data_IF_066532015178
#
_entry.id   IF_066532015178
#
_cell.length_a   1.000
_cell.length_b   1.000
_cell.length_c   1.000
_cell.angle_alpha   90.00
_cell.angle_beta   90.00
_cell.angle_gamma   90.00
#
_symmetry.space_group_name_H-M   'P 1'
#
loop_
_entity.id
_entity.type
_entity.pdbx_description
1 polymer ?
#
# COMPACT_ATOMS: atom_id res chain seq x y z
N UNK A 1 28.49 5.04 -9.42
CA UNK A 1 27.72 5.85 -8.45
C UNK A 1 26.33 6.29 -8.70
N UNK A 2 25.36 6.55 -8.10
CA UNK A 2 24.13 7.26 -8.15
C UNK A 2 24.61 8.68 -8.21
N UNK A 3 23.78 8.86 -9.70
CA UNK A 3 23.51 10.74 -9.46
C UNK A 3 22.35 11.45 -9.27
N UNK A 4 21.98 12.74 -9.00
CA UNK A 4 20.95 13.43 -8.52
C UNK A 4 19.99 13.49 -9.77
N UNK A 5 18.74 13.28 -9.35
CA UNK A 5 17.68 13.89 -10.34
C UNK A 5 18.63 15.41 -10.96
N UNK A 6 17.91 15.53 -12.64
CA UNK A 6 18.86 17.05 -12.82
C UNK A 6 16.95 16.75 -14.13
N UNK A 7 17.08 18.23 -14.35
CA UNK A 7 15.95 18.36 -15.52
C UNK A 7 16.50 18.47 -16.53
N UNK A 8 15.69 17.64 -17.30
CA UNK A 8 16.14 17.68 -18.69
C UNK A 8 15.47 18.37 -20.29
N UNK A 9 15.02 18.41 -21.07
CA UNK A 9 14.14 18.94 -22.57
C UNK A 9 12.86 18.42 -22.13
N UNK A 10 12.41 16.96 -21.59
CA UNK A 10 11.26 16.30 -22.03
C UNK A 10 11.38 15.69 -19.90
N UNK A 11 11.84 15.89 -19.36
CA UNK A 11 11.59 15.43 -17.46
C UNK A 11 12.38 15.23 -17.02
N UNK A 12 12.88 14.40 -16.43
CA UNK A 12 13.79 14.38 -15.40
C UNK A 12 14.42 13.04 -15.71
N UNK A 13 15.94 12.91 -15.16
CA UNK A 13 16.97 12.11 -15.15
C UNK A 13 17.94 11.87 -14.42
N UNK A 14 18.06 10.62 -13.38
CA UNK A 14 19.51 9.70 -13.20
C UNK A 14 19.57 8.86 -13.40
N UNK A 15 20.95 8.89 -12.70
CA UNK A 15 21.77 7.60 -13.25
C UNK A 15 21.82 6.78 -11.80
N UNK A 16 21.04 5.59 -11.76
CA UNK A 16 21.86 4.43 -10.63
C UNK A 16 21.81 2.99 -10.86
N UNK A 17 23.05 2.54 -10.40
CA UNK A 17 23.90 1.50 -10.33
C UNK A 17 22.64 0.53 -10.71
N UNK A 18 22.89 -1.10 -11.53
CA UNK A 18 21.71 -1.58 -11.35
C UNK A 18 21.41 -2.00 -9.90
N UNK A 19 22.26 -2.50 -9.25
CA UNK A 19 21.79 -3.08 -7.99
C UNK A 19 21.18 -2.09 -6.95
N UNK A 20 21.16 -0.45 -6.96
CA UNK A 20 20.57 0.50 -6.35
C UNK A 20 18.86 0.41 -7.41
N UNK A 21 18.61 -0.09 -8.43
CA UNK A 21 17.56 -0.25 -8.91
C UNK A 21 16.93 -1.39 -8.55
N UNK A 22 17.62 -1.89 -8.56
CA UNK A 22 16.73 -3.53 -8.04
C UNK A 22 16.15 -3.72 -6.68
N UNK A 23 17.06 -3.01 -5.61
CA UNK A 23 16.95 -2.90 -4.23
C UNK A 23 15.26 -1.93 -4.21
N UNK A 24 15.44 -0.61 -5.00
CA UNK A 24 14.26 -0.02 -4.62
C UNK A 24 12.86 -0.11 -5.32
N UNK A 25 13.11 -0.98 -6.54
CA UNK A 25 12.36 -2.28 -7.35
C UNK A 25 11.69 -3.24 -6.13
N UNK A 26 12.25 -3.54 -5.56
CA UNK A 26 12.03 -4.77 -4.27
C UNK A 26 11.08 -4.15 -3.79
N UNK A 27 11.70 -3.28 -2.76
CA UNK A 27 10.94 -2.31 -1.56
C UNK A 27 9.73 -1.77 -2.40
N UNK A 28 9.86 -1.42 -3.48
CA UNK A 28 7.99 -1.08 -3.88
C UNK A 28 7.37 -2.22 -4.53
N UNK A 29 7.50 -3.29 -4.40
CA UNK A 29 7.12 -5.00 -4.86
C UNK A 29 6.52 -5.10 -3.20
N UNK A 30 7.30 -5.25 -2.71
CA UNK A 30 7.08 -5.48 -1.04
C UNK A 30 6.14 -4.59 -0.36
N UNK A 31 6.03 -3.46 -0.53
CA UNK A 31 4.90 -2.22 -0.28
C UNK A 31 3.97 -2.81 -1.32
N UNK A 32 3.59 -2.81 -2.41
CA UNK A 32 2.44 -3.08 -3.08
C UNK A 32 1.46 -4.26 -2.84
N UNK A 33 2.44 -5.48 -2.48
CA UNK A 33 1.99 -6.77 -1.68
C UNK A 33 1.66 -6.73 -0.21
N UNK A 34 1.92 -5.46 0.47
CA UNK A 34 1.75 -4.94 2.03
C UNK A 34 0.43 -4.52 1.46
N UNK A 35 0.43 -3.55 0.98
CA UNK A 35 -1.13 -2.71 0.58
C UNK A 35 -2.23 -3.49 0.07
N UNK A 36 -1.58 -4.87 -0.38
CA UNK A 36 -2.58 -5.83 -1.31
C UNK A 36 -3.03 -7.00 -0.38
N UNK A 37 -1.81 -7.24 0.86
CA UNK A 37 -2.42 -8.36 1.55
C UNK A 37 -3.61 -7.14 2.38
N UNK A 38 -4.65 -7.89 2.73
CA UNK A 38 -5.48 -7.92 3.57
C UNK A 38 -5.70 -8.60 4.87
N UNK A 39 -4.68 -8.01 6.01
CA UNK A 39 -5.12 -8.28 7.21
C UNK A 39 -6.35 -8.14 7.59
N UNK A 40 -7.76 -8.61 7.41
CA UNK A 40 -8.88 -8.97 7.90
C UNK A 40 -9.42 -10.39 7.68
N UNK A 41 -8.60 -11.28 8.21
CA UNK A 41 -8.70 -12.39 9.01
C UNK A 41 -10.11 -11.85 10.45
N UNK A 42 -11.21 -12.18 10.34
CA UNK A 42 -12.05 -11.75 11.41
C UNK A 42 -11.25 -12.55 12.63
N UNK A 43 -10.99 -11.89 13.36
CA UNK A 43 -10.63 -12.38 14.92
C UNK A 43 -11.80 -12.97 15.38
N UNK A 44 -12.30 -14.29 15.01
CA UNK A 44 -13.20 -15.07 15.66
C UNK A 44 -13.26 -14.64 17.37
N UNK A 45 -14.25 -14.31 17.77
CA UNK A 45 -14.35 -13.93 18.91
C UNK A 45 -14.02 -15.34 19.43
N UNK A 46 -13.43 -15.66 19.89
CA UNK A 46 -13.12 -17.16 20.98
C UNK A 46 -14.40 -17.54 21.64
N UNK A 47 -14.85 -18.35 21.48
CA UNK A 47 -16.66 -18.88 22.17
C UNK A 47 -16.04 -19.62 23.19
N UNK A 48 -17.29 -18.72 24.03
CA UNK A 48 -16.48 -19.20 25.56
C UNK A 48 -16.45 -21.07 25.59
N UNK A 49 -15.29 -21.41 26.40
CA UNK A 49 -15.48 -23.04 26.18
C UNK A 49 -16.64 -22.82 27.60
N UNK A 50 -17.48 -23.45 27.25
CA UNK A 50 -18.76 -24.57 27.89
C UNK A 50 -18.11 -25.46 28.49
N UNK A 51 -17.72 -25.02 29.86
CA UNK A 51 -17.09 -26.34 30.65
C UNK A 51 -18.71 -27.37 30.68
N UNK A 52 -18.49 -28.49 30.05
CA UNK A 52 -19.44 -29.85 30.32
C UNK A 52 -19.15 -30.16 31.22
N UNK A 53 -20.54 -29.35 32.16
CA UNK A 53 -21.26 -30.24 33.29
C UNK A 53 -21.27 -31.65 33.21
N UNK A 54 -20.88 -32.46 33.39
CA UNK A 54 -21.54 -33.68 32.91
C UNK A 54 -22.68 -34.16 33.88
N UNK A 55 -23.99 -34.31 33.43
CA UNK A 55 -25.06 -35.17 34.09
C UNK A 55 -26.29 -35.54 33.33
N UNK A 56 -26.66 -36.89 33.07
CA UNK A 56 -27.44 -36.37 33.52
C UNK A 56 -28.11 -38.36 33.48
N UNK A 57 -28.65 -38.09 34.79
CA UNK A 57 -29.97 -39.59 35.41
C UNK A 57 -31.04 -39.59 34.81
N UNK A 58 -31.49 -40.49 34.05
CA UNK A 58 -32.59 -41.42 33.62
C UNK A 58 -33.97 -40.46 33.65
N UNK A 59 -34.93 -40.97 32.98
CA UNK A 59 -36.34 -40.47 32.85
C UNK A 59 -37.33 -40.65 31.67
N UNK A 60 -37.98 -41.77 31.85
CA UNK A 60 -38.20 -42.15 30.21
C UNK A 60 -39.90 -41.07 30.02
N UNK A 61 -40.41 -41.19 28.97
CA UNK A 61 -41.71 -42.07 28.78
C UNK A 61 -42.07 -42.09 27.08
N UNK A 62 -41.97 -43.42 26.92
CA UNK A 62 -43.06 -43.59 25.53
C UNK A 62 -44.62 -42.61 25.24
N UNK A 63 -44.65 -42.75 23.95
CA UNK A 63 -46.07 -42.00 23.74
C UNK A 63 -45.88 -42.67 22.19
N UNK A 64 -46.45 -44.02 22.43
CA UNK A 64 -46.71 -44.41 20.24
C UNK A 64 -48.04 -43.92 20.01
N UNK A 65 -47.91 -43.74 18.30
CA UNK A 65 -48.79 -44.27 17.80
C UNK A 65 -49.68 -42.79 16.35
N UNK A 66 -48.85 -42.76 15.26
CA UNK A 66 -49.69 -43.72 14.17
C UNK A 66 -51.09 -42.73 13.95
N UNK A 67 -51.02 -41.99 12.43
CA UNK A 67 -51.88 -42.42 11.22
C UNK A 67 -51.49 -42.45 10.07
N UNK A 68 -52.07 -43.09 9.68
CA UNK A 68 -51.47 -43.57 8.16
C UNK A 68 -52.59 -43.24 7.12
N UNK A 69 -52.59 -42.41 6.30
CA UNK A 69 -53.49 -42.57 5.10
C UNK A 69 -52.67 -43.09 3.64
N UNK A 70 -53.51 -44.23 3.22
CA UNK A 70 -52.65 -44.75 1.87
C UNK A 70 -52.93 -44.04 0.27
N UNK A 71 -52.42 -44.33 -0.38
CA UNK A 71 -53.08 -44.46 -1.85
C UNK A 71 -52.51 -43.46 -2.58
N UNK A 72 -51.77 -43.85 -3.95
CA UNK A 72 -52.02 -44.72 -4.88
C UNK A 72 -51.18 -43.55 -6.57
N UNK A 73 -50.93 -45.12 -6.94
CA UNK A 73 -50.10 -44.95 -8.66
C UNK A 73 -50.57 -43.81 -9.30
N UNK A 74 -50.25 -43.24 -10.51
CA UNK A 74 -50.82 -43.44 -11.79
C UNK A 74 -49.25 -43.03 -12.26
N UNK A 75 -48.67 -43.54 -13.41
CA UNK A 75 -48.10 -43.04 -14.54
C UNK A 75 -48.47 -42.27 -15.17
N UNK A 76 -48.33 -40.52 -15.82
CA UNK A 76 -48.14 -40.04 -16.43
C UNK A 76 -47.09 -38.89 -17.22
N UNK A 77 -46.22 -39.26 -18.17
CA UNK A 77 -45.71 -38.36 -18.77
C UNK A 77 -46.54 -37.17 -19.25
N UNK A 78 -45.50 -35.83 -19.18
CA UNK A 78 -45.87 -35.04 -20.09
C UNK A 78 -44.35 -34.50 -20.76
N UNK A 79 -44.61 -34.05 -22.28
CA UNK A 79 -43.72 -33.36 -22.84
C UNK A 79 -44.07 -32.07 -22.57
N UNK A 80 -43.18 -30.93 -21.79
CA UNK A 80 -43.17 -29.78 -22.07
C UNK A 80 -42.19 -28.92 -22.85
N UNK A 81 -41.48 -28.93 -23.28
CA UNK A 81 -41.77 -27.41 -24.16
C UNK A 81 -40.52 -26.43 -23.48
N UNK A 82 -38.89 -26.64 -23.68
CA UNK A 82 -38.14 -25.77 -23.55
C UNK A 82 -38.04 -24.40 -24.10
N UNK A 83 -38.79 -23.25 -23.28
CA UNK A 83 -39.22 -21.92 -23.94
C UNK A 83 -37.80 -21.22 -23.09
N UNK A 84 -36.97 -20.95 -23.76
CA UNK A 84 -35.75 -20.30 -23.49
C UNK A 84 -36.24 -18.90 -23.09
N UNK A 85 -36.62 -18.32 -21.98
CA UNK A 85 -36.87 -17.23 -21.35
C UNK A 85 -35.44 -16.72 -21.07
N UNK A 86 -35.08 -16.02 -21.42
CA UNK A 86 -34.09 -15.27 -21.02
C UNK A 86 -33.56 -14.38 -19.68
N UNK A 87 -33.93 -15.41 -18.45
CA UNK A 87 -33.93 -14.38 -17.02
C UNK A 87 -32.86 -14.61 -17.02
N UNK A 88 -31.99 -14.13 -16.24
CA UNK A 88 -31.01 -13.91 -15.41
C UNK A 88 -31.15 -14.89 -14.30
N UNK A 89 -30.02 -16.20 -14.10
CA UNK A 89 -30.37 -17.02 -13.00
C UNK A 89 -30.38 -16.66 -11.76
N UNK A 90 -31.30 -17.17 -11.26
CA UNK A 90 -31.67 -16.90 -9.61
C UNK A 90 -30.45 -16.73 -8.92
N UNK A 91 -29.73 -17.43 -9.12
CA UNK A 91 -28.63 -18.05 -8.43
C UNK A 91 -27.47 -17.20 -9.14
N UNK A 92 -26.84 -16.55 -9.89
CA UNK A 92 -26.09 -15.04 -10.34
C UNK A 92 -27.15 -13.98 -9.87
N UNK A 93 -28.23 -13.42 -9.97
CA UNK A 93 -28.49 -12.75 -8.63
C UNK A 93 -28.60 -12.59 -7.96
N UNK A 94 -28.64 -13.52 -7.01
CA UNK A 94 -27.97 -13.82 -5.72
C UNK A 94 -26.68 -14.13 -5.54
N UNK A 95 -25.59 -14.13 -6.61
CA UNK A 95 -24.19 -13.57 -6.30
C UNK A 95 -23.92 -11.98 -6.36
N UNK A 96 -24.48 -11.29 -7.55
CA UNK A 96 -24.72 -10.04 -7.86
C UNK A 96 -24.91 -9.12 -6.86
N UNK A 97 -25.94 -9.89 -6.34
CA UNK A 97 -26.51 -9.11 -4.72
C UNK A 97 -26.20 -9.63 -3.51
N UNK A 98 -25.16 -10.59 -3.94
CA UNK A 98 -24.64 -11.06 -2.36
C UNK A 98 -23.13 -9.70 -2.60
N UNK A 99 -22.71 -9.51 -4.02
CA UNK A 99 -21.19 -9.01 -4.20
C UNK A 99 -21.67 -7.26 -4.04
N UNK A 100 -22.73 -7.06 -4.27
CA UNK A 100 -23.35 -5.57 -3.76
C UNK A 100 -23.42 -5.05 -2.77
N UNK A 101 -24.06 -6.30 -1.45
CA UNK A 101 -24.80 -6.33 -0.21
C UNK A 101 -23.40 -6.33 0.44
N UNK A 102 -22.20 -6.74 0.05
CA UNK A 102 -20.81 -6.96 0.85
C UNK A 102 -20.33 -5.43 0.45
N UNK A 103 -20.65 -4.57 -0.59
CA UNK A 103 -20.77 -2.55 -0.60
C UNK A 103 -21.05 -2.18 0.79
N UNK A 104 -22.30 -2.11 1.11
CA UNK A 104 -23.27 -2.02 2.01
C UNK A 104 -23.14 -2.82 3.37
N UNK A 105 -22.16 -3.80 3.83
CA UNK A 105 -21.78 -3.97 4.97
C UNK A 105 -21.99 -3.03 6.38
N UNK A 106 -22.97 -3.18 7.22
CA UNK A 106 -22.70 -2.02 8.42
C UNK A 106 -21.56 -3.01 9.36
N UNK A 107 -20.51 -2.36 8.51
CA UNK A 107 -19.20 -3.21 9.84
C UNK A 107 -18.30 -1.95 9.91
N UNK A 108 -18.17 -1.84 10.70
CA UNK A 108 -16.82 -0.91 11.46
C UNK A 108 -15.51 -1.34 10.75
N UNK A 109 -15.62 -0.93 9.55
CA UNK A 109 -14.15 -1.26 9.46
C UNK A 109 -12.61 -0.62 10.47
N UNK A 110 -11.98 -1.77 10.99
CA UNK A 110 -10.81 -1.42 11.93
C UNK A 110 -9.62 -0.94 11.34
N UNK A 111 -9.20 -0.04 11.91
CA UNK A 111 -7.91 0.39 11.13
C UNK A 111 -7.08 -0.60 11.31
N UNK A 112 -5.63 -0.36 10.37
CA UNK A 112 -4.76 -1.74 10.07
C UNK A 112 -4.00 -1.82 11.43
N UNK A 113 -3.91 -3.35 11.53
CA UNK A 113 -3.08 -3.44 12.90
C UNK A 113 -1.07 -2.97 13.21
N UNK A 114 -0.82 -2.80 11.50
CA UNK A 114 0.52 -2.68 11.52
C UNK A 114 0.47 -1.52 11.29
N UNK A 115 1.37 -0.97 12.07
CA UNK A 115 1.48 0.62 12.17
C UNK A 115 2.19 1.22 11.23
N UNK A 116 2.82 0.56 10.10
CA UNK A 116 3.38 0.54 9.30
C UNK A 116 2.62 1.38 8.13
N UNK A 117 1.26 0.31 7.89
CA UNK A 117 -0.23 0.31 7.11
C UNK A 117 -0.63 1.57 7.86
N UNK A 118 -0.80 1.70 9.19
CA UNK A 118 -1.45 2.69 9.49
C UNK A 118 -1.06 4.47 8.93
N UNK A 119 0.33 4.25 8.74
CA UNK A 119 1.29 5.57 8.48
C UNK A 119 1.02 5.85 6.84
N UNK A 120 0.83 4.47 6.30
CA UNK A 120 0.73 4.70 4.43
C UNK A 120 -0.99 5.08 4.01
N UNK A 121 -1.95 4.52 5.27
CA UNK A 121 -3.19 4.72 5.25
C UNK A 121 -3.75 5.65 6.72
N UNK A 122 -3.56 6.72 6.85
CA UNK A 122 -3.61 7.76 7.64
C UNK A 122 -5.46 7.86 7.67
N UNK A 123 -5.97 7.79 8.91
CA UNK A 123 -7.44 8.08 9.56
C UNK A 123 -7.36 9.54 8.71
N UNK A 124 -8.75 9.63 7.91
CA UNK A 124 -9.28 10.87 7.77
C UNK A 124 -9.92 11.85 8.49
N UNK A 125 -9.94 11.47 9.26
CA UNK A 125 -10.51 11.97 10.81
C UNK A 125 -10.11 11.88 12.23
N UNK A 126 -10.05 12.86 13.11
CA UNK A 126 -10.11 13.00 14.34
C UNK A 126 -11.13 11.54 15.29
N UNK A 127 -12.35 12.32 14.67
CA UNK A 127 -13.41 11.45 15.21
C UNK A 127 -13.26 10.37 14.91
N UNK A 128 -13.75 8.72 15.59
CA UNK A 128 -13.41 7.27 15.31
C UNK A 128 -14.70 6.87 14.48
N UNK A 129 -16.07 7.51 14.79
CA UNK A 129 -17.07 7.34 13.53
C UNK A 129 -16.79 8.00 11.99
N UNK A 130 -16.20 9.44 12.32
CA UNK A 130 -16.18 9.97 10.96
C UNK A 130 -14.91 9.22 9.73
N UNK A 131 -13.54 8.50 10.83
CA UNK A 131 -12.85 8.15 10.48
C UNK A 131 -12.96 6.82 9.77
N UNK A 132 -13.94 5.92 10.40
CA UNK A 132 -14.84 4.55 10.19
C UNK A 132 -15.21 4.86 8.72
N UNK A 133 -16.40 5.97 8.87
CA UNK A 133 -17.27 6.14 7.29
C UNK A 133 -15.89 6.63 6.13
N UNK A 134 -15.02 7.11 6.43
CA UNK A 134 -13.94 7.69 5.72
C UNK A 134 -13.39 6.25 5.02
N UNK A 135 -13.01 5.69 5.98
CA UNK A 135 -12.16 4.15 5.42
C UNK A 135 -13.22 3.43 4.44
N UNK A 136 -14.41 3.14 4.86
CA UNK A 136 -15.07 2.53 4.59
C UNK A 136 -15.24 3.03 2.72
N UNK A 137 -15.20 4.41 2.76
CA UNK A 137 -15.44 5.02 1.55
C UNK A 137 -14.43 5.38 0.42
N UNK A 138 -13.01 5.44 1.18
CA UNK A 138 -11.90 5.68 0.27
C UNK A 138 -10.43 4.86 0.92
N UNK A 139 -10.47 3.75 1.83
CA UNK A 139 -9.60 3.02 1.67
C UNK A 139 -9.22 2.53 0.61
N UNK A 140 -9.94 2.28 -0.05
CA UNK A 140 -10.00 0.81 -1.41
C UNK A 140 -9.17 1.64 -2.76
N UNK A 141 -9.89 2.71 -2.43
CA UNK A 141 -8.93 3.63 -3.13
C UNK A 141 -7.64 4.47 -3.30
N UNK A 142 -7.50 4.80 -1.93
CA UNK A 142 -6.23 5.33 -1.49
C UNK A 142 -5.25 3.72 -1.93
N UNK A 143 -5.49 2.79 -1.44
CA UNK A 143 -4.57 1.74 -1.60
C UNK A 143 -4.28 1.58 -2.86
N UNK A 144 -5.42 1.14 -3.88
CA UNK A 144 -5.35 1.31 -5.14
C UNK A 144 -4.49 2.37 -6.12
N UNK A 145 -4.52 3.94 -5.36
CA UNK A 145 -3.39 5.19 -5.86
C UNK A 145 -2.27 4.90 -5.40
N UNK A 146 -1.61 4.36 -4.34
CA UNK A 146 -0.48 3.92 -4.14
C UNK A 146 0.16 3.01 -4.39
N UNK A 147 -0.96 2.04 -4.66
CA UNK A 147 0.19 0.78 -5.01
C UNK A 147 -0.09 1.09 -6.96
N UNK A 148 -0.48 1.97 -7.63
CA UNK A 148 -0.63 2.52 -9.08
C UNK A 148 1.29 3.29 -8.72
N UNK A 149 1.25 4.21 -8.05
CA UNK A 149 2.24 5.39 -8.34
C UNK A 149 3.76 4.06 -7.55
N UNK A 150 3.68 3.34 -7.34
CA UNK A 150 4.30 1.94 -6.69
C UNK A 150 4.66 1.62 -8.11
N UNK A 151 3.84 0.64 -8.67
CA UNK A 151 4.14 0.06 -9.77
C UNK A 151 4.44 1.03 -11.28
N UNK A 152 4.30 2.27 -11.08
CA UNK A 152 5.24 3.45 -11.81
C UNK A 152 6.47 3.80 -11.46
N UNK A 153 6.62 3.64 -10.52
CA UNK A 153 7.74 4.05 -10.04
C UNK A 153 9.21 2.45 -10.23
N UNK A 154 8.51 1.58 -9.83
CA UNK A 154 9.30 0.02 -11.05
C UNK A 154 9.24 -0.24 -12.09
N UNK A 155 8.39 0.59 -13.24
CA UNK A 155 8.37 0.64 -14.24
C UNK A 155 9.69 2.04 -14.54
N UNK A 156 9.82 2.80 -14.34
CA UNK A 156 10.92 3.58 -13.99
C UNK A 156 12.24 3.47 -13.96
N UNK A 157 12.26 2.69 -12.89
CA UNK A 157 13.50 1.61 -12.34
C UNK A 157 14.08 0.66 -13.41
N UNK A 158 13.21 0.16 -14.18
CA UNK A 158 13.94 -1.01 -15.24
C UNK A 158 14.67 0.10 -16.43
N UNK A 159 14.60 0.79 -15.99
CA UNK A 159 15.75 2.12 -17.46
C UNK A 159 16.65 2.42 -16.61
N UNK A 160 17.58 2.40 -17.46
CA UNK A 160 19.08 3.20 -17.09
C UNK A 160 20.09 3.88 -18.14
N UNK A 161 19.78 5.05 -18.06
CA UNK A 161 19.56 6.38 -16.98
C UNK A 161 17.71 6.10 -16.68
N UNK A 162 17.28 6.15 -14.92
CA UNK A 162 15.80 6.47 -14.67
C UNK A 162 15.73 7.24 -15.62
N UNK A 163 14.36 7.75 -16.04
CA UNK A 163 13.99 8.80 -16.60
C UNK A 163 12.81 8.83 -16.90
N UNK A 164 12.01 10.22 -15.97
CA UNK A 164 10.71 10.49 -15.85
C UNK A 164 10.37 11.89 -16.49
N UNK A 165 9.10 11.40 -17.60
CA UNK A 165 8.55 12.49 -17.65
C UNK A 165 7.90 13.63 -16.66
N UNK A 166 7.78 14.60 -16.89
CA UNK A 166 7.09 15.92 -15.78
C UNK A 166 5.71 15.34 -15.25
N UNK A 167 4.76 14.72 -16.12
CA UNK A 167 3.52 13.64 -15.18
C UNK A 167 3.96 12.44 -14.33
N UNK A 168 5.18 11.50 -14.68
CA UNK A 168 5.48 10.42 -13.96
C UNK A 168 5.97 11.08 -12.89
N UNK A 169 7.01 12.74 -12.28
CA UNK A 169 7.63 12.63 -11.86
C UNK A 169 7.08 12.65 -9.83
N UNK A 170 5.91 13.38 -9.62
CA UNK A 170 4.80 13.04 -8.93
C UNK A 170 4.97 12.29 -8.27
N UNK A 171 4.33 10.99 -9.23
CA UNK A 171 3.61 9.91 -8.55
C UNK A 171 5.32 9.03 -8.42
N UNK A 172 6.36 9.33 -8.98
CA UNK A 172 7.69 8.11 -8.51
C UNK A 172 8.03 9.00 -7.29
N UNK A 173 7.92 10.40 -6.81
CA UNK A 173 7.68 10.95 -5.56
C UNK A 173 6.97 10.11 -4.55
N UNK A 174 5.83 10.25 -4.72
CA UNK A 174 4.77 9.55 -3.74
C UNK A 174 4.81 8.04 -3.57
N UNK A 175 5.66 7.50 -4.72
CA UNK A 175 5.69 6.29 -4.79
C UNK A 175 7.35 5.58 -3.38
N UNK A 176 8.21 6.82 -3.30
CA UNK A 176 9.60 7.13 -2.75
C UNK A 176 9.41 7.24 -1.54
N UNK A 177 8.54 8.02 -1.22
CA UNK A 177 7.84 8.78 0.07
C UNK A 177 7.15 7.18 0.84
N UNK A 178 6.12 6.75 -0.27
CA UNK A 178 5.37 5.33 0.47
C UNK A 178 6.73 4.82 0.91
N UNK A 179 7.73 4.38 0.47
CA UNK A 179 8.66 3.17 0.90
C UNK A 179 9.64 3.91 1.94
N UNK A 180 10.03 5.05 2.18
CA UNK A 180 10.27 5.53 3.11
C UNK A 180 9.94 5.62 4.30
N UNK A 181 8.14 6.01 4.41
CA UNK A 181 7.42 5.20 5.76
C UNK A 181 7.60 4.08 6.13
N UNK A 182 7.64 3.24 5.48
CA UNK A 182 7.59 1.68 5.90
C UNK A 182 8.62 1.70 6.77
N UNK A 183 10.08 2.24 5.69
CA UNK A 183 11.04 1.91 6.44
C UNK A 183 11.32 2.70 7.71
N UNK A 184 10.91 4.10 7.91
CA UNK A 184 10.94 4.79 9.02
C UNK A 184 10.24 4.07 10.08
N UNK A 185 8.78 3.67 9.69
CA UNK A 185 8.23 2.66 11.37
C UNK A 185 9.12 1.28 11.07
N UNK A 186 9.54 1.07 10.92
CA UNK A 186 10.33 -0.34 11.22
C UNK A 186 11.80 0.01 11.80
N UNK A 187 12.64 1.35 11.62
CA UNK A 187 13.61 1.40 12.02
C UNK A 187 13.26 2.38 13.58
N UNK A 188 12.40 2.90 13.59
CA UNK A 188 11.82 3.78 14.64
C UNK A 188 11.76 5.10 14.69
N UNK A 189 11.92 5.59 13.56
CA UNK A 189 11.95 7.10 13.33
C UNK A 189 10.83 7.65 13.49
N UNK A 190 10.38 8.49 14.40
CA UNK A 190 9.33 9.17 15.14
C UNK A 190 9.18 10.82 14.90
N UNK A 191 10.50 11.35 14.70
CA UNK A 191 10.71 12.95 15.41
C UNK A 191 12.25 13.16 13.73
N UNK A 192 12.39 13.99 13.88
CA UNK A 192 12.96 14.56 12.89
C UNK A 192 14.38 14.75 13.49
N UNK A 193 14.67 14.69 14.94
CA UNK A 193 15.89 14.18 15.77
C UNK A 193 16.45 12.85 15.28
N UNK A 194 15.36 11.91 15.27
CA UNK A 194 15.47 10.85 15.49
C UNK A 194 15.91 10.12 13.64
N UNK A 195 15.81 11.00 12.69
CA UNK A 195 15.98 11.13 11.16
C UNK A 195 17.81 11.80 11.39
N UNK A 196 17.85 12.61 12.11
CA UNK A 196 19.18 13.22 11.68
C UNK A 196 20.14 12.07 12.36
N UNK A 197 19.56 11.49 13.96
CA UNK A 197 20.94 10.93 14.44
C UNK A 197 21.03 9.55 13.73
N UNK A 198 20.01 8.92 13.00
CA UNK A 198 20.44 7.40 11.82
C UNK A 198 21.25 7.97 10.98
N UNK A 199 20.98 9.35 10.03
CA UNK A 199 21.98 9.89 8.96
C UNK A 199 23.32 9.84 9.58
N UNK A 200 23.74 10.49 10.72
CA UNK A 200 25.29 10.43 11.71
C UNK A 200 25.49 9.22 11.80
N UNK A 201 24.67 8.40 11.96
CA UNK A 201 25.16 7.24 12.46
C UNK A 201 25.45 6.48 11.18
N UNK A 202 24.59 6.51 9.93
CA UNK A 202 25.17 6.09 8.92
C UNK A 202 26.24 6.78 8.01
N UNK A 203 26.48 7.90 8.19
CA UNK A 203 27.47 8.85 7.59
C UNK A 203 28.94 7.86 8.31
N UNK A 204 28.60 8.36 9.71
CA UNK A 204 29.88 7.55 10.27
C UNK A 204 30.52 5.91 10.27
N UNK A 205 29.35 4.76 9.79
CA UNK A 205 29.80 3.87 9.42
C UNK A 205 30.08 3.81 8.24
N UNK A 206 30.26 4.58 7.48
CA UNK A 206 30.72 4.45 5.42
C UNK A 206 31.74 5.52 5.44
N UNK A 207 32.11 6.15 6.43
CA UNK A 207 33.33 6.95 7.44
C UNK A 207 34.66 5.63 7.41
N UNK A 208 34.29 5.03 8.76
CA UNK A 208 34.48 3.69 9.34
C UNK A 208 35.15 2.65 8.63
N UNK A 209 33.94 2.35 7.91
CA UNK A 209 34.30 1.39 6.81
C UNK A 209 35.57 1.76 5.48
N UNK A 210 35.81 2.87 5.47
CA UNK A 210 36.48 3.46 4.31
C UNK A 210 38.03 3.04 5.13
N UNK A 211 38.16 3.63 6.32
CA UNK A 211 39.49 3.75 6.98
C UNK A 211 39.72 2.35 7.84
N UNK A 212 38.85 1.21 8.06
CA UNK A 212 39.01 -0.01 8.55
C UNK A 212 39.46 -0.89 8.02
N UNK A 213 40.56 -0.62 6.64
CA UNK A 213 41.31 -1.36 5.89
C UNK A 213 42.16 -1.70 6.61
N UNK A 214 42.82 -1.34 8.34
CA UNK A 214 43.80 -1.53 9.11
C UNK A 214 43.22 -2.58 10.08
N UNK A 215 42.54 -3.04 10.45
CA UNK A 215 42.25 -3.58 11.54
C UNK A 215 41.20 -4.88 11.45
N UNK A 216 41.42 -5.65 11.43
CA UNK A 216 40.74 -7.12 11.41
C UNK A 216 40.08 -7.27 13.27
N UNK A 217 39.41 -7.22 13.55
CA UNK A 217 38.26 -7.58 14.72
C UNK A 217 37.08 -7.92 14.69
N UNK A 218 37.36 -9.70 14.59
CA UNK A 218 36.54 -10.34 14.03
C UNK A 218 35.43 -10.50 14.80
N UNK A 219 34.28 -9.35 15.18
CA UNK A 219 32.96 -9.34 15.77
C UNK A 219 32.02 -8.92 14.78
N UNK A 220 31.27 -10.32 13.88
CA UNK A 220 30.84 -9.90 12.36
C UNK A 220 28.90 -9.07 13.30
N UNK A 221 28.64 -8.35 12.46
CA UNK A 221 27.67 -7.45 13.01
C UNK A 221 26.58 -9.06 13.08
N UNK A 222 25.54 -9.00 14.33
CA UNK A 222 25.00 -9.78 14.53
C UNK A 222 23.72 -9.44 13.00
N UNK A 223 23.14 -11.05 13.15
CA UNK A 223 22.13 -10.54 11.80
C UNK A 223 21.06 -9.50 11.50
N UNK A 224 20.37 -9.56 13.03
CA UNK A 224 19.59 -8.17 13.42
C UNK A 224 20.16 -6.86 12.35
N UNK A 225 21.30 -6.47 13.50
CA UNK A 225 22.18 -5.48 13.30
C UNK A 225 22.44 -5.40 12.09
N UNK A 226 23.12 -6.31 10.80
CA UNK A 226 23.10 -6.04 9.89
C UNK A 226 22.04 -5.48 8.48
N UNK A 227 21.18 -5.95 9.22
CA UNK A 227 19.34 -6.01 8.59
C UNK A 227 19.30 -3.97 8.75
N UNK A 228 19.36 -3.60 10.15
CA UNK A 228 19.18 -2.40 10.63
C UNK A 228 19.60 -1.59 9.82
N UNK A 229 21.40 -1.57 10.11
CA UNK A 229 22.42 -0.86 8.98
C UNK A 229 21.78 -1.06 7.83
N UNK A 230 21.41 -1.94 7.16
CA UNK A 230 21.33 -1.73 5.90
C UNK A 230 20.07 -1.15 5.38
N UNK A 231 18.82 -1.25 6.09
CA UNK A 231 17.39 -0.39 6.18
C UNK A 231 17.47 1.03 6.64
N UNK A 232 18.84 1.53 7.15
CA UNK A 232 19.44 3.03 7.36
C UNK A 232 19.98 3.13 5.99
N UNK A 233 20.73 2.39 5.87
CA UNK A 233 21.72 3.26 4.58
C UNK A 233 20.34 3.16 3.42
N UNK A 234 19.64 2.52 3.38
CA UNK A 234 18.41 2.54 2.04
C UNK A 234 17.61 3.93 2.31
N UNK A 235 17.01 4.08 3.55
CA UNK A 235 16.28 5.31 3.84
C UNK A 235 17.20 6.65 3.65
N UNK A 236 18.07 6.97 4.05
CA UNK A 236 19.13 7.91 3.88
C UNK A 236 19.09 7.87 2.45
N UNK A 237 19.84 6.85 1.46
CA UNK A 237 19.47 6.62 0.00
C UNK A 237 18.35 7.29 -0.49
N UNK A 238 17.15 6.49 -0.24
CA UNK A 238 15.98 7.72 -0.86
C UNK A 238 15.37 8.58 -0.51
N UNK A 239 15.79 8.90 0.28
CA UNK A 239 15.73 10.66 1.10
C UNK A 239 16.13 11.65 0.10
N UNK A 240 17.65 11.09 0.26
CA UNK A 240 18.35 12.04 -1.01
C UNK A 240 17.71 11.66 -2.31
N UNK A 241 17.50 10.72 -2.74
CA UNK A 241 17.12 10.62 -4.33
C UNK A 241 16.09 10.99 -4.31
N UNK A 242 14.97 11.38 -3.47
CA UNK A 242 13.90 11.95 -3.25
C UNK A 242 13.59 13.52 -3.61
N UNK A 243 14.74 14.04 -2.32
CA UNK A 243 15.20 15.48 -2.31
C UNK A 243 15.93 15.82 -3.42
N UNK A 244 16.58 15.23 -4.02
CA UNK A 244 17.18 15.42 -5.80
C UNK A 244 16.34 15.53 -7.00
N UNK A 245 14.87 14.48 -6.81
CA UNK A 245 13.64 14.60 -7.87
C UNK A 245 13.23 15.93 -7.23
N UNK A 246 12.88 16.33 -5.82
CA UNK A 246 12.14 17.65 -5.60
C UNK A 246 12.45 18.27 -5.84
N UNK A 247 14.15 18.59 -6.06
CA UNK A 247 14.74 20.23 -5.91
C UNK A 247 14.76 20.06 -7.79
N UNK A 248 15.30 19.32 -8.38
CA UNK A 248 14.94 19.38 -10.23
C UNK A 248 13.96 19.70 -10.31
N UNK A 249 12.73 19.33 -9.96
CA UNK A 249 11.34 19.68 -10.09
C UNK A 249 10.96 21.36 -9.88
N UNK A 250 11.20 21.61 -8.62
CA UNK A 250 11.55 22.96 -8.67
C UNK A 250 12.02 23.94 -9.46
N UNK A 251 13.44 23.69 -10.10
CA UNK A 251 14.22 24.16 -10.75
C UNK A 251 13.72 24.43 -12.25
N UNK A 252 12.96 23.33 -12.15
CA UNK A 252 11.65 23.87 -13.70
C UNK A 252 10.56 24.35 -13.87
N UNK A 253 10.38 24.70 -13.19
CA UNK A 253 8.87 25.65 -12.75
C UNK A 253 9.42 26.74 -13.57
N UNK A 254 8.64 27.63 -14.63
CA UNK A 254 9.39 28.47 -15.36
C UNK A 254 8.61 29.81 -14.15
N UNK A 255 9.80 30.19 -14.23
CA UNK A 255 10.27 31.65 -13.28
C UNK A 255 8.49 32.23 -14.21
N UNK A 256 7.61 32.81 -13.45
CA UNK A 256 6.10 33.61 -13.66
C UNK A 256 6.74 34.54 -14.81
N UNK A 257 7.05 34.78 -15.98
CA UNK A 257 7.60 35.84 -16.81
C UNK A 257 6.18 36.85 -16.97
N UNK A 258 5.94 37.83 -15.61
CA UNK A 258 5.42 38.62 -15.12
C UNK A 258 4.92 39.38 -16.75
N UNK A 259 3.78 39.80 -16.80
CA UNK A 259 3.00 40.57 -18.29
C UNK A 259 4.55 41.34 -18.81
N UNK A 260 4.68 41.01 -19.86
CA UNK A 260 6.07 41.53 -20.88
C UNK A 260 5.65 42.91 -20.48
N UNK A 261 7.06 43.57 -20.22
CA UNK A 261 7.12 45.16 -19.86
C UNK A 261 6.99 45.38 -21.73
N UNK A 262 5.80 46.51 -22.01
CA UNK A 262 5.71 46.68 -23.21
C UNK A 262 6.29 47.74 -23.55
N UNK A 263 7.26 47.52 -24.68
CA UNK A 263 8.11 48.43 -25.08
C UNK A 263 6.88 49.44 -25.28
N UNK A 264 7.41 50.28 -24.60
CA UNK A 264 7.38 51.73 -24.80
C UNK A 264 8.51 52.39 -25.74
N UNK A 265 8.03 52.14 -27.11
CA UNK A 265 8.48 52.97 -28.42
C UNK A 265 7.33 54.02 -28.50
N UNK A 266 7.05 55.05 -27.95
CA UNK A 266 6.25 56.05 -28.40
C UNK A 266 7.35 56.85 -29.02
N UNK A 267 6.93 57.02 -30.39
CA UNK A 267 7.02 58.13 -31.16
C UNK A 267 8.00 58.83 -31.16
N UNK A 268 9.12 59.02 -31.88
CA UNK A 268 9.86 60.27 -32.28
C UNK A 268 10.00 60.95 -33.91
N UNK A 269 9.22 61.09 -34.63
CA UNK A 269 9.06 61.91 -35.52
C UNK A 269 8.63 63.14 -35.63
N UNK A 270 9.88 63.79 -35.75
CA UNK A 270 10.20 64.96 -36.63
C UNK A 270 11.43 66.33 -35.94
#
# INVERSE_FOLDING_TARGET
MATAFRATSTGYRADLAAHERRVISSLCGDVIQFLESRDDAPVEPEAPQQEAGQDPEQGGAEVTGSTTHSGASDDADPVAQAEHSGGMDPSTFAHFSAELAGLDTPGEVLPPQDPALRRLLPDGSADPEEASQLRRLSESSLRASKAADLRLARMALESSPVALSEEQAPAFGRALNDVRLVLSVRLGIESQEDADALHDRVTRSRGSRKDAHASDSGQGPSSRSGTDDFMAEIYTFITWLQESLFQAMVDFLPEDTGPGEADDEGDAVR
#
